data_IF_575572032978
#
_entry.id   IF_575572032978
#
_cell.length_a   1.000
_cell.length_b   1.000
_cell.length_c   1.000
_cell.angle_alpha   90.00
_cell.angle_beta   90.00
_cell.angle_gamma   90.00
#
_symmetry.space_group_name_H-M   'P 1'
#
loop_
_entity.id
_entity.type
_entity.pdbx_description
1 polymer ?
#
# COMPACT_ATOMS: atom_id res chain seq x y z
N UNK A 1 -15.41 -60.02 -20.89
CA UNK A 1 -14.60 -58.45 -20.36
C UNK A 1 -14.98 -58.59 -19.18
N UNK A 2 -13.19 -58.69 -18.74
CA UNK A 2 -13.16 -59.17 -16.99
C UNK A 2 -13.84 -57.62 -16.44
N UNK A 3 -14.41 -58.14 -15.45
CA UNK A 3 -15.12 -56.67 -14.18
C UNK A 3 -13.58 -56.66 -13.13
N UNK A 4 -13.03 -57.70 -13.39
CA UNK A 4 -11.67 -57.73 -12.42
C UNK A 4 -10.75 -56.39 -12.98
N UNK A 5 -10.77 -56.40 -13.99
CA UNK A 5 -9.81 -55.32 -15.09
C UNK A 5 -10.23 -53.97 -14.33
N UNK A 6 -11.81 -53.68 -14.57
CA UNK A 6 -12.58 -52.27 -14.08
C UNK A 6 -12.15 -51.81 -12.34
N UNK A 7 -12.03 -53.16 -11.57
CA UNK A 7 -11.84 -52.83 -10.27
C UNK A 7 -10.60 -52.86 -9.69
N UNK A 8 -9.10 -52.32 -10.64
CA UNK A 8 -8.01 -52.61 -10.63
C UNK A 8 -7.88 -50.81 -10.74
N UNK A 9 -8.51 -50.31 -12.05
CA UNK A 9 -7.89 -49.22 -12.57
C UNK A 9 -9.09 -47.72 -11.49
N UNK A 10 -9.78 -48.25 -10.62
CA UNK A 10 -11.18 -47.65 -9.88
C UNK A 10 -10.00 -46.79 -8.57
N UNK A 11 -9.19 -47.96 -7.89
CA UNK A 11 -8.23 -47.25 -6.87
C UNK A 11 -7.35 -46.01 -7.33
N UNK A 12 -6.57 -45.71 -8.28
CA UNK A 12 -5.63 -44.75 -8.61
C UNK A 12 -6.66 -44.02 -9.07
N UNK A 13 -7.46 -43.95 -10.29
CA UNK A 13 -8.21 -42.76 -10.51
C UNK A 13 -8.66 -42.25 -9.46
N UNK A 14 -9.26 -42.31 -8.28
CA UNK A 14 -9.65 -41.89 -6.95
C UNK A 14 -8.81 -40.94 -6.54
N UNK A 15 -7.71 -41.88 -6.09
CA UNK A 15 -6.61 -41.12 -5.82
C UNK A 15 -5.80 -40.03 -6.61
N UNK A 16 -5.82 -39.82 -8.08
CA UNK A 16 -5.55 -39.01 -8.90
C UNK A 16 -6.51 -37.89 -8.41
N UNK A 17 -7.63 -37.89 -8.86
CA UNK A 17 -8.88 -37.10 -8.68
C UNK A 17 -8.43 -36.54 -7.31
N UNK A 18 -8.43 -37.28 -6.11
CA UNK A 18 -8.32 -36.89 -4.61
C UNK A 18 -6.97 -35.49 -4.66
N UNK A 19 -5.90 -36.40 -5.20
CA UNK A 19 -4.47 -35.09 -5.12
C UNK A 19 -5.09 -34.15 -5.61
N UNK A 20 -5.30 -33.92 -6.95
CA UNK A 20 -5.59 -33.27 -8.25
C UNK A 20 -6.28 -31.60 -7.51
N UNK A 21 -7.83 -32.50 -6.58
CA UNK A 21 -8.61 -31.65 -5.73
C UNK A 21 -8.03 -31.23 -4.58
N UNK A 22 -6.90 -31.68 -3.98
CA UNK A 22 -6.36 -31.16 -3.03
C UNK A 22 -5.36 -29.92 -3.59
N UNK A 23 -4.75 -30.28 -4.70
CA UNK A 23 -3.56 -29.33 -5.52
C UNK A 23 -3.94 -28.22 -5.44
N UNK A 24 -5.51 -28.40 -6.22
CA UNK A 24 -6.36 -27.20 -6.46
C UNK A 24 -6.57 -25.97 -5.31
N UNK A 25 -7.54 -26.65 -4.69
CA UNK A 25 -7.70 -26.33 -2.94
C UNK A 25 -6.79 -25.35 -2.29
N UNK A 26 -5.17 -26.07 -2.62
CA UNK A 26 -3.92 -25.40 -1.99
C UNK A 26 -3.80 -24.35 -2.58
N UNK A 27 -3.88 -24.44 -4.33
CA UNK A 27 -3.33 -22.87 -4.96
C UNK A 27 -4.05 -22.02 -4.60
N UNK A 28 -6.19 -22.08 -4.93
CA UNK A 28 -6.63 -21.61 -4.61
C UNK A 28 -6.76 -20.41 -2.94
N UNK A 29 -6.36 -21.60 -2.22
CA UNK A 29 -5.90 -20.86 -0.31
C UNK A 29 -5.05 -20.18 -0.77
N UNK A 30 -3.58 -20.07 -1.52
CA UNK A 30 -2.33 -19.04 -1.53
C UNK A 30 -2.61 -17.96 -2.30
N UNK A 31 -3.95 -18.07 -3.38
CA UNK A 31 -4.31 -16.85 -4.13
C UNK A 31 -5.07 -16.17 -3.55
N UNK A 32 -5.83 -16.57 -2.93
CA UNK A 32 -6.51 -16.28 -1.40
C UNK A 32 -5.84 -15.33 -0.24
N UNK A 33 -4.83 -16.08 0.20
CA UNK A 33 -4.16 -15.67 1.36
C UNK A 33 -3.49 -14.13 0.28
N UNK A 34 -3.47 -14.12 -0.61
CA UNK A 34 -2.09 -13.44 -1.40
C UNK A 34 -3.06 -11.94 -1.49
N UNK A 35 -4.15 -12.26 -2.09
CA UNK A 35 -5.28 -10.97 -2.08
C UNK A 35 -5.33 -10.23 -0.69
N UNK A 36 -5.60 -11.56 -0.12
CA UNK A 36 -5.98 -10.56 1.97
C UNK A 36 -4.91 -9.89 2.20
N UNK A 37 -3.49 -10.08 1.43
CA UNK A 37 -2.19 -9.37 1.82
C UNK A 37 -2.27 -8.07 1.06
N UNK A 38 -2.94 -8.00 0.18
CA UNK A 38 -2.67 -7.07 -1.08
C UNK A 38 -3.56 -5.79 -0.65
N UNK A 39 -4.58 -6.32 -0.22
CA UNK A 39 -5.37 -5.01 0.87
C UNK A 39 -5.34 -4.65 1.87
N UNK A 40 -4.68 -5.42 2.93
CA UNK A 40 -3.97 -5.04 4.01
C UNK A 40 -2.53 -4.12 3.99
N UNK A 41 -1.85 -4.69 2.64
CA UNK A 41 -0.71 -3.40 2.43
C UNK A 41 -1.30 -2.28 2.14
N UNK A 42 -2.40 -2.20 0.79
CA UNK A 42 -3.06 -1.05 0.71
C UNK A 42 -3.40 -0.32 1.84
N UNK A 43 -4.22 -0.67 2.89
CA UNK A 43 -4.77 -0.15 3.97
C UNK A 43 -4.07 0.60 4.84
N UNK A 44 -2.49 -0.31 5.02
CA UNK A 44 -1.21 0.17 5.59
C UNK A 44 -0.63 1.56 4.99
N UNK A 45 -0.72 1.36 3.42
CA UNK A 45 -0.54 2.63 2.74
C UNK A 45 -0.87 3.82 2.60
N UNK A 46 -2.13 3.18 2.46
CA UNK A 46 -3.74 4.66 3.27
C UNK A 46 -3.28 5.69 4.28
N UNK A 47 -3.59 4.65 5.51
CA UNK A 47 -3.23 5.07 6.86
C UNK A 47 -1.92 6.10 6.66
N UNK A 48 -0.52 5.30 6.29
CA UNK A 48 0.18 5.76 6.18
C UNK A 48 0.23 7.41 5.02
N UNK A 49 -0.50 7.14 4.11
CA UNK A 49 -0.64 8.65 3.50
C UNK A 49 -1.63 9.52 3.94
N UNK A 50 -2.40 8.76 4.84
CA UNK A 50 -3.24 9.92 5.58
C UNK A 50 -2.82 10.24 6.56
N UNK A 51 -1.48 10.31 7.40
CA UNK A 51 -0.71 10.98 8.17
C UNK A 51 0.14 12.04 7.01
N UNK A 52 0.58 11.51 6.09
CA UNK A 52 1.40 13.02 5.34
C UNK A 52 0.63 13.72 4.86
N UNK A 53 -0.88 13.16 4.75
CA UNK A 53 -1.57 14.45 3.97
C UNK A 53 -1.90 15.53 5.29
N UNK A 54 -2.13 15.01 6.51
CA UNK A 54 -2.25 15.62 8.04
C UNK A 54 -1.16 16.86 8.32
N UNK A 55 0.04 16.36 7.56
CA UNK A 55 0.78 17.34 7.75
C UNK A 55 1.02 18.32 7.22
N UNK A 56 0.31 18.35 6.44
CA UNK A 56 0.29 20.11 5.53
C UNK A 56 -0.76 20.85 6.72
N UNK A 57 -1.76 20.48 6.96
CA UNK A 57 -3.14 20.96 7.95
C UNK A 57 -2.33 21.19 9.08
N UNK A 58 -1.17 20.47 9.77
CA UNK A 58 -0.75 20.61 10.85
C UNK A 58 0.04 22.04 10.87
N UNK A 59 -0.35 22.87 12.06
CA UNK A 59 0.28 23.78 12.79
C UNK A 59 1.83 23.59 13.25
N UNK A 60 1.99 22.71 13.43
CA UNK A 60 3.49 22.50 14.19
C UNK A 60 3.24 20.62 13.90
N UNK A 61 4.52 20.43 13.40
CA UNK A 61 5.31 18.96 13.21
C UNK A 61 5.57 18.17 14.39
N UNK A 62 5.19 17.33 15.11
CA UNK A 62 4.80 16.42 16.16
C UNK A 62 5.27 15.15 15.70
N UNK A 63 6.56 15.18 15.09
CA UNK A 63 7.52 13.80 14.92
C UNK A 63 6.56 13.09 13.54
N UNK A 64 7.38 11.89 13.54
CA UNK A 64 5.90 10.76 12.76
C UNK A 64 5.79 10.25 14.00
N UNK A 65 3.91 10.34 13.60
CA UNK A 65 3.49 9.40 14.64
C UNK A 65 3.47 8.17 14.77
N UNK A 66 3.48 7.91 16.31
CA UNK A 66 3.42 6.08 16.73
C UNK A 66 2.50 5.04 15.48
N UNK A 67 1.31 5.62 15.07
CA UNK A 67 0.65 5.39 14.03
C UNK A 67 0.64 5.20 12.28
N UNK A 68 1.59 6.35 12.38
CA UNK A 68 2.13 6.36 10.91
C UNK A 68 3.29 5.33 11.24
N UNK A 69 4.42 5.26 11.38
CA UNK A 69 5.22 4.20 11.68
C UNK A 69 5.27 3.01 11.72
N UNK A 70 4.14 2.62 12.67
CA UNK A 70 3.28 1.40 12.56
C UNK A 70 2.68 0.87 11.39
N UNK A 71 2.10 1.56 10.85
CA UNK A 71 1.65 1.38 9.41
C UNK A 71 2.19 1.51 8.06
N UNK A 72 3.31 2.16 8.03
CA UNK A 72 4.79 1.83 6.98
C UNK A 72 5.37 0.71 7.75
N UNK A 73 5.85 0.27 8.99
CA UNK A 73 6.41 -0.77 9.27
C UNK A 73 5.71 -1.89 9.03
N UNK A 74 4.28 -1.90 9.11
CA UNK A 74 3.20 -3.18 8.37
C UNK A 74 3.20 -3.16 6.88
N UNK A 75 3.19 -2.40 6.03
CA UNK A 75 3.75 -1.94 4.52
C UNK A 75 4.92 -2.92 4.56
N UNK A 76 5.64 -2.45 5.16
CA UNK A 76 7.76 -3.39 5.02
C UNK A 76 6.97 -4.53 4.90
N UNK A 77 6.66 -4.98 5.91
CA UNK A 77 6.29 -5.94 6.77
C UNK A 77 5.98 -7.44 5.84
N UNK A 78 4.24 -6.85 5.33
CA UNK A 78 3.38 -7.27 4.47
C UNK A 78 4.62 -7.44 3.08
N UNK A 79 5.10 -6.31 2.99
CA UNK A 79 5.54 -6.57 1.33
C UNK A 79 6.69 -7.62 0.87
N UNK A 80 7.72 -7.62 2.15
CA UNK A 80 8.85 -8.48 2.56
C UNK A 80 8.08 -9.89 2.27
N UNK A 81 7.13 -10.31 2.84
CA UNK A 81 6.63 -11.69 3.37
C UNK A 81 6.01 -12.10 2.03
N UNK A 82 5.30 -11.30 1.18
CA UNK A 82 3.86 -11.32 -0.20
C UNK A 82 4.58 -10.83 -1.22
N UNK A 83 5.44 -9.64 -1.40
CA UNK A 83 5.77 -9.00 -2.86
C UNK A 83 6.83 -8.10 -2.59
N UNK A 84 7.62 -9.09 -2.62
CA UNK A 84 9.36 -8.84 -2.89
C UNK A 84 9.36 -8.25 -4.10
N UNK A 85 8.45 -8.31 -5.36
CA UNK A 85 8.71 -8.13 -6.63
C UNK A 85 8.39 -6.19 -6.47
N UNK A 86 8.04 -5.72 -5.47
CA UNK A 86 7.44 -4.45 -4.98
C UNK A 86 8.95 -3.77 -4.67
N UNK A 87 10.11 -4.63 -3.94
CA UNK A 87 11.24 -3.92 -3.32
C UNK A 87 11.48 -2.87 -3.77
N UNK A 88 11.34 -2.68 -5.08
CA UNK A 88 12.28 -1.24 -5.79
C UNK A 88 11.15 -0.06 -5.57
N UNK A 89 9.62 -0.25 -6.08
CA UNK A 89 8.94 0.69 -5.87
C UNK A 89 8.42 1.34 -4.24
N UNK A 90 9.13 0.32 -2.96
CA UNK A 90 8.76 0.40 -2.09
C UNK A 90 9.97 1.27 -1.18
N UNK A 91 11.28 1.45 -1.92
CA UNK A 91 12.48 1.93 -1.68
C UNK A 91 12.07 3.68 -2.55
N UNK A 92 12.10 3.29 -3.42
CA UNK A 92 11.49 4.86 -3.59
C UNK A 92 10.52 5.50 -2.77
N UNK A 93 9.65 5.04 -2.49
CA UNK A 93 8.37 5.20 -1.52
C UNK A 93 9.38 6.15 -0.47
N UNK A 94 9.95 4.99 0.44
CA UNK A 94 10.97 5.45 1.85
C UNK A 94 12.06 6.51 1.10
N UNK A 95 12.27 6.53 -0.04
CA UNK A 95 13.50 7.65 -0.30
C UNK A 95 12.75 9.08 -0.21
N UNK A 96 11.62 8.86 -0.52
CA UNK A 96 10.68 10.39 -0.61
C UNK A 96 10.53 10.50 0.37
N UNK A 97 9.59 9.57 1.58
CA UNK A 97 9.21 9.67 2.91
C UNK A 97 10.82 10.18 3.90
N UNK A 98 11.78 9.78 3.57
CA UNK A 98 12.84 10.91 4.70
C UNK A 98 13.09 11.83 4.01
N UNK A 99 12.68 12.50 2.75
CA UNK A 99 12.98 13.77 2.57
C UNK A 99 11.94 14.53 3.02
N UNK A 100 10.93 14.11 2.94
CA UNK A 100 9.46 14.53 4.00
C UNK A 100 9.83 15.10 5.05
N UNK A 101 10.26 13.95 5.85
CA UNK A 101 10.71 13.99 7.50
C UNK A 101 11.95 15.31 7.84
N UNK A 102 12.69 14.87 7.10
CA UNK A 102 14.14 15.93 7.15
C UNK A 102 13.85 17.24 6.98
N UNK A 103 12.67 17.51 5.76
CA UNK A 103 12.30 18.94 5.67
C UNK A 103 11.27 19.47 6.99
N UNK A 104 10.17 18.41 7.05
CA UNK A 104 9.65 19.05 8.72
C UNK A 104 9.83 19.25 9.38
N UNK A 105 10.85 18.45 9.79
CA UNK A 105 12.08 18.70 10.84
C UNK A 105 12.67 19.81 10.99
N UNK A 106 13.52 20.19 9.43
CA UNK A 106 14.24 21.34 9.74
C UNK A 106 13.22 22.82 9.81
N UNK A 107 11.51 22.89 8.90
CA UNK A 107 10.93 23.66 9.12
C UNK A 107 10.41 24.27 10.30
N UNK A 108 10.00 22.83 11.20
CA UNK A 108 9.79 23.03 12.34
C UNK A 108 11.08 23.82 13.52
N UNK A 109 12.54 23.69 13.37
CA UNK A 109 13.45 23.90 13.60
C UNK A 109 14.07 25.67 13.41
N UNK A 110 12.94 25.80 11.96
CA UNK A 110 13.12 27.03 11.42
C UNK A 110 12.31 28.34 12.24
N UNK A 111 11.29 27.67 11.88
CA UNK A 111 10.07 28.37 12.37
C UNK A 111 9.94 28.42 14.53
N UNK A 112 10.72 27.26 15.05
CA UNK A 112 11.23 27.43 16.34
C UNK A 112 12.25 28.92 16.60
N UNK A 113 13.02 28.77 15.91
CA UNK A 113 14.51 29.62 15.92
C UNK A 113 13.54 30.96 15.33
N UNK A 114 13.21 31.12 14.41
CA UNK A 114 12.82 32.41 14.01
C UNK A 114 11.62 32.62 12.87
N UNK A 115 10.91 32.99 13.20
CA UNK A 115 9.62 32.51 12.85
C UNK A 115 9.23 33.72 12.33
N UNK A 116 10.01 34.45 11.39
CA UNK A 116 9.87 35.87 10.49
C UNK A 116 10.45 35.18 9.15
N UNK A 117 11.58 34.37 9.41
CA UNK A 117 12.36 34.24 8.64
C UNK A 117 11.31 32.74 7.79
N UNK A 118 10.84 32.17 8.60
CA UNK A 118 10.08 30.86 8.42
C UNK A 118 8.73 31.52 7.59
N UNK A 119 8.01 33.12 8.21
CA UNK A 119 6.63 32.84 7.11
C UNK A 119 7.49 33.40 5.79
N UNK A 120 8.56 33.99 5.58
CA UNK A 120 9.13 34.53 4.31
C UNK A 120 9.57 33.31 3.22
N UNK A 121 9.71 31.89 4.05
CA UNK A 121 9.82 31.03 3.13
C UNK A 121 9.23 30.75 2.05
N UNK A 122 9.39 30.11 1.01
CA UNK A 122 8.92 29.28 0.11
C UNK A 122 8.51 27.85 0.61
N UNK A 123 7.68 27.66 1.96
CA UNK A 123 7.84 26.20 2.90
C UNK A 123 6.59 25.18 1.98
N UNK A 124 5.52 25.80 1.54
CA UNK A 124 4.79 25.65 1.03
C UNK A 124 4.87 25.18 -0.47
N UNK A 125 5.41 25.92 -1.49
CA UNK A 125 5.98 25.31 -2.42
C UNK A 125 6.83 24.52 -2.20
N UNK A 126 7.50 24.10 -1.91
CA UNK A 126 8.70 23.36 -1.51
C UNK A 126 7.88 21.56 -0.88
N UNK A 127 7.46 21.41 0.17
CA UNK A 127 6.21 20.92 0.59
C UNK A 127 5.19 20.10 -0.83
N UNK A 128 4.54 21.19 -1.43
CA UNK A 128 3.88 20.42 -1.99
C UNK A 128 4.72 19.63 -3.14
N UNK A 129 6.09 20.35 -3.54
CA UNK A 129 6.54 19.42 -4.71
C UNK A 129 7.15 18.05 -3.98
N UNK A 130 7.25 18.35 -2.59
CA UNK A 130 7.89 17.16 -2.27
C UNK A 130 6.52 15.83 -1.88
N UNK A 131 5.52 16.58 -1.98
CA UNK A 131 3.97 15.49 -1.81
C UNK A 131 3.78 15.72 -2.73
N UNK A 132 3.92 16.17 -4.15
CA UNK A 132 3.84 15.66 -5.31
C UNK A 132 4.76 14.25 -5.66
N UNK A 133 5.92 14.27 -5.64
CA UNK A 133 7.04 12.86 -5.55
C UNK A 133 6.06 11.67 -4.77
N UNK A 134 5.93 12.20 -3.73
CA UNK A 134 5.38 11.37 -2.71
C UNK A 134 4.12 9.83 -2.85
N UNK A 135 2.90 11.20 -3.82
CA UNK A 135 1.91 11.00 -4.53
C UNK A 135 2.46 9.86 -5.23
N UNK A 136 3.22 10.18 -6.45
CA UNK A 136 3.87 9.41 -7.86
C UNK A 136 4.70 8.15 -7.31
N UNK A 137 5.30 8.15 -6.13
CA UNK A 137 5.90 7.31 -5.64
C UNK A 137 4.45 5.71 -5.37
N UNK A 138 3.83 6.79 -4.60
CA UNK A 138 2.85 5.87 -3.55
C UNK A 138 1.78 5.37 -5.53
N UNK A 139 1.54 5.95 -6.21
CA UNK A 139 0.53 5.50 -6.91
C UNK A 139 1.55 4.46 -7.71
N UNK A 140 2.57 4.57 -8.46
CA UNK A 140 3.86 3.86 -8.96
C UNK A 140 3.41 2.28 -8.48
N UNK A 141 3.57 2.77 -6.67
CA UNK A 141 3.34 1.35 -6.09
C UNK A 141 2.42 0.41 -6.03
N UNK A 142 0.90 1.63 -6.08
CA UNK A 142 -0.19 0.73 -5.90
C UNK A 142 -0.39 0.01 -7.81
N UNK A 143 -0.17 0.83 -8.42
CA UNK A 143 -0.19 0.25 -9.62
C UNK A 143 0.70 -0.91 -9.90
N UNK A 144 1.54 -1.47 -9.43
CA UNK A 144 3.06 -2.63 -9.68
C UNK A 144 1.91 -3.70 -8.47
N UNK A 145 1.04 -3.23 -7.47
CA UNK A 145 0.57 -4.06 -6.38
C UNK A 145 -0.57 -4.68 -7.35
N UNK A 146 -1.54 -3.96 -8.10
CA UNK A 146 -2.25 -4.44 -8.56
C UNK A 146 -2.21 -5.30 -9.92
N UNK A 147 -0.99 -5.16 -10.52
CA UNK A 147 -0.16 -6.20 -11.68
C UNK A 147 -0.16 -7.28 -10.61
N UNK A 148 0.53 -7.10 -9.90
CA UNK A 148 1.34 -8.48 -9.14
C UNK A 148 -0.17 -9.45 -8.51
N UNK A 149 -0.80 -8.48 -7.68
CA UNK A 149 -2.11 -8.88 -6.95
C UNK A 149 -3.38 -9.84 -8.08
N UNK A 150 -3.21 -9.25 -8.92
CA UNK A 150 -3.98 -9.36 -9.88
C UNK A 150 -5.16 -9.02 -9.71
N UNK A 151 -5.46 -8.60 -9.11
CA UNK A 151 -6.77 -7.41 -8.03
C UNK A 151 -6.74 -5.79 -9.13
N UNK A 152 -8.22 -6.33 -9.70
CA UNK A 152 -8.34 -5.18 -9.96
C UNK A 152 -8.81 -3.96 -8.14
N UNK A 153 -7.63 -3.24 -8.39
CA UNK A 153 -8.55 -2.30 -7.00
C UNK A 153 -9.40 -1.27 -7.78
N UNK A 154 -11.05 -1.16 -7.54
CA UNK A 154 -12.03 -0.48 -7.72
C UNK A 154 -11.22 1.12 -7.45
N UNK A 155 -11.75 1.83 -8.45
CA UNK A 155 -10.95 2.81 -7.95
C UNK A 155 -12.09 3.48 -6.45
N UNK A 156 -11.26 4.69 -5.76
CA UNK A 156 -12.19 5.18 -4.79
C UNK A 156 -13.55 6.05 -5.16
N UNK A 157 -14.67 5.19 -4.32
CA UNK A 157 -15.92 6.31 -5.19
C UNK A 157 -15.55 8.00 -4.92
N UNK A 158 -15.90 8.35 -5.97
CA UNK A 158 -15.90 9.82 -6.34
C UNK A 158 -16.68 10.75 -4.99
N UNK A 159 -16.35 11.45 -4.74
CA UNK A 159 -17.30 11.84 -3.24
C UNK A 159 -18.56 12.47 -4.51
N UNK A 160 -19.75 12.24 -3.56
CA UNK A 160 -20.83 12.92 -4.30
C UNK A 160 -20.35 14.36 -4.81
N UNK A 161 -20.94 14.49 -5.78
CA UNK A 161 -21.07 16.12 -6.65
C UNK A 161 -22.00 16.89 -5.91
N UNK A 162 -22.10 17.49 -5.08
CA UNK A 162 -23.09 18.28 -4.83
C UNK A 162 -23.59 19.03 -5.80
N UNK A 163 -24.66 18.55 -6.46
CA UNK A 163 -25.79 19.58 -7.75
C UNK A 163 -25.97 20.67 -6.57
N UNK A 164 -25.23 22.31 -6.55
CA UNK A 164 -25.53 22.99 -5.78
C UNK A 164 -26.65 23.58 -7.20
N UNK A 165 -27.43 23.55 -7.33
CA UNK A 165 -29.06 23.59 -7.91
C UNK A 165 -29.17 25.19 -7.08
N UNK A 166 -28.88 25.98 -6.93
CA UNK A 166 -29.05 27.03 -6.53
C UNK A 166 -30.99 27.59 -7.45
N UNK A 167 -31.68 27.69 -6.95
CA UNK A 167 -32.77 27.75 -7.14
C UNK A 167 -33.36 29.24 -6.39
#
# INVERSE_FOLDING_TARGET
MDTTTYLTWLPPALLAVGVLSWALARHQRRTDLRAEQAERLLHALERYSQWVCSQRLAAVFSGEGPEAAAALDAACTIRLAWFPELAGDMAELLGVHNRLINFLSMQQQLWLRDPEHWLESDHDKRFLALWRQHRFALQALLARLEQVARLRIAPAPTPPQHDTTYA
#
